data_IF_897615349621
#
_entry.id   IF_897615349621
#
_cell.length_a   1.000
_cell.length_b   1.000
_cell.length_c   1.000
_cell.angle_alpha   90.00
_cell.angle_beta   90.00
_cell.angle_gamma   90.00
#
_symmetry.space_group_name_H-M   'P 1'
#
loop_
_entity.id
_entity.type
_entity.pdbx_description
1 polymer ?
#
# COMPACT_ATOMS: atom_id res chain seq x y z
N UNK A 1 -14.61 20.00 -4.72
CA UNK A 1 -14.29 18.30 -4.43
C UNK A 1 -12.99 17.85 -3.60
N UNK A 2 -13.34 17.02 -2.53
CA UNK A 2 -11.99 16.53 -2.52
C UNK A 2 -10.78 15.44 -3.41
N UNK A 3 -9.89 15.48 -3.40
CA UNK A 3 -9.13 14.43 -3.91
C UNK A 3 -9.25 12.93 -3.47
N UNK A 4 -9.22 12.04 -4.17
CA UNK A 4 -9.64 10.90 -3.98
C UNK A 4 -8.43 10.02 -4.81
N UNK A 5 -7.71 8.93 -2.72
CA UNK A 5 -6.81 8.65 -3.12
C UNK A 5 -6.82 7.33 -3.87
N UNK A 6 -6.24 5.78 -3.95
CA UNK A 6 -6.94 5.03 -4.08
C UNK A 6 -5.53 4.17 -3.38
N UNK A 7 -4.56 3.65 -2.39
CA UNK A 7 -3.50 3.43 -2.17
C UNK A 7 -4.07 1.80 -2.38
N UNK A 8 -3.25 0.86 -3.22
CA UNK A 8 -3.35 -0.42 -3.33
C UNK A 8 -2.26 -1.03 -2.79
N UNK A 9 -1.85 -2.29 -2.33
CA UNK A 9 -0.81 -2.74 -1.96
C UNK A 9 -0.53 -3.77 -3.26
N UNK A 10 0.92 -3.78 -3.88
CA UNK A 10 0.98 -4.86 -5.16
C UNK A 10 0.34 -6.39 -4.72
N UNK A 11 0.14 -6.77 -5.69
CA UNK A 11 -0.11 -8.21 -5.88
C UNK A 11 0.68 -9.61 -5.46
N UNK A 12 0.33 -10.64 -4.87
CA UNK A 12 0.55 -11.51 -4.32
C UNK A 12 2.36 -11.88 -5.55
N UNK A 13 3.40 -12.37 -4.50
CA UNK A 13 5.15 -12.57 -5.16
C UNK A 13 5.11 -13.92 -4.28
N UNK A 14 5.82 -14.96 -4.87
CA UNK A 14 6.02 -15.92 -4.49
C UNK A 14 7.02 -16.07 -3.33
N UNK A 15 7.93 -14.43 -3.13
CA UNK A 15 8.13 -14.33 -1.54
C UNK A 15 7.18 -14.06 -0.51
N UNK A 16 6.23 -13.17 -0.40
CA UNK A 16 5.37 -13.77 -0.16
C UNK A 16 4.59 -15.08 0.28
N UNK A 17 4.61 -15.64 -0.33
CA UNK A 17 4.03 -17.41 -0.39
C UNK A 17 5.29 -18.07 0.95
N UNK A 18 6.21 -17.60 0.48
CA UNK A 18 7.59 -18.17 0.86
C UNK A 18 7.77 -17.70 2.47
N UNK A 19 6.82 -16.73 2.55
CA UNK A 19 7.68 -15.86 4.10
C UNK A 19 8.75 -15.17 4.03
N UNK A 20 9.07 -15.12 2.62
CA UNK A 20 10.30 -14.16 2.38
C UNK A 20 10.17 -12.77 2.51
N UNK A 21 11.32 -12.31 3.10
CA UNK A 21 11.13 -10.54 3.22
C UNK A 21 11.85 -9.88 2.14
N UNK A 22 11.25 -9.53 1.30
CA UNK A 22 11.62 -8.47 0.09
C UNK A 22 12.42 -7.33 0.61
N UNK A 23 11.50 -6.64 1.15
CA UNK A 23 11.98 -5.24 1.28
C UNK A 23 11.88 -3.84 0.13
N UNK A 24 13.22 -3.77 0.61
CA UNK A 24 13.54 -2.35 -1.45
C UNK A 24 14.40 -3.55 -2.06
N UNK A 25 14.68 -4.62 -2.01
CA UNK A 25 15.05 -4.96 -3.35
C UNK A 25 14.32 -5.40 -4.49
N UNK A 26 15.15 -5.42 -5.70
CA UNK A 26 14.63 -5.47 -6.88
C UNK A 26 14.73 -6.84 -7.15
N UNK A 27 14.04 -7.00 -8.87
CA UNK A 27 14.05 -8.35 -9.02
C UNK A 27 12.63 -9.13 -8.51
N UNK A 28 11.87 -8.77 -7.49
CA UNK A 28 11.18 -9.86 -7.01
C UNK A 28 9.60 -9.29 -7.75
N UNK A 29 9.40 -10.21 -8.53
CA UNK A 29 7.90 -9.87 -9.51
C UNK A 29 6.93 -10.23 -9.03
N UNK A 30 5.51 -9.97 -9.77
CA UNK A 30 4.14 -11.18 -9.49
C UNK A 30 4.28 -12.21 -9.80
N UNK A 31 3.91 -12.86 -8.68
CA UNK A 31 3.79 -14.70 -9.23
C UNK A 31 2.19 -14.85 -10.43
N UNK A 32 2.42 -16.06 -10.50
CA UNK A 32 0.74 -15.72 -11.49
C UNK A 32 -0.14 -15.69 -10.64
N UNK A 33 -0.44 -15.84 -9.52
CA UNK A 33 -1.71 -15.38 -8.36
C UNK A 33 -1.79 -13.93 -8.44
N UNK A 34 -0.45 -13.19 -8.13
CA UNK A 34 -0.39 -11.66 -8.13
C UNK A 34 -0.75 -11.11 -9.43
N UNK A 35 -0.67 -11.39 -10.43
CA UNK A 35 -0.88 -10.73 -12.01
C UNK A 35 -2.71 -11.03 -11.70
N UNK A 36 -2.95 -11.90 -11.41
CA UNK A 36 -4.61 -12.19 -11.42
C UNK A 36 -5.54 -11.15 -10.72
N UNK A 37 -4.68 -10.92 -9.49
CA UNK A 37 -4.97 -10.09 -8.19
C UNK A 37 -5.07 -8.51 -9.09
N UNK A 38 -3.66 -8.57 -9.68
CA UNK A 38 -3.74 -6.95 -10.03
C UNK A 38 -4.80 -7.02 -11.55
N UNK A 39 -5.44 -8.11 -12.14
CA UNK A 39 -6.48 -7.76 -12.99
C UNK A 39 -7.29 -7.40 -12.52
N UNK A 40 -7.42 -8.62 -11.20
CA UNK A 40 -8.95 -7.88 -10.47
C UNK A 40 -8.67 -6.49 -9.67
N UNK A 41 -7.57 -5.92 -9.71
CA UNK A 41 -7.85 -4.48 -8.81
C UNK A 41 -8.15 -3.53 -10.08
N UNK A 42 -7.72 -3.89 -11.21
CA UNK A 42 -8.05 -3.14 -12.74
C UNK A 42 -9.48 -3.22 -12.75
N UNK A 43 -10.09 -3.99 -13.10
CA UNK A 43 -11.09 -4.30 -13.31
C UNK A 43 -12.14 -3.52 -12.10
N UNK A 44 -11.49 -3.64 -10.78
CA UNK A 44 -12.79 -2.91 -9.61
C UNK A 44 -12.54 -1.07 -9.92
N UNK A 45 -11.22 -1.00 -10.90
CA UNK A 45 -10.72 0.90 -10.65
C UNK A 45 -11.25 1.63 -12.07
N UNK A 46 -11.55 0.35 -12.94
CA UNK A 46 -11.81 0.90 -14.49
C UNK A 46 -13.03 1.21 -14.61
N UNK A 47 -14.18 1.52 -13.49
CA UNK A 47 -14.89 2.75 -13.53
C UNK A 47 -14.85 4.44 -12.75
N UNK A 48 -13.16 3.99 -12.04
CA UNK A 48 -13.19 4.72 -11.44
C UNK A 48 -12.70 5.82 -12.77
N UNK A 49 -12.75 7.63 -12.56
CA UNK A 49 -12.37 8.49 -13.86
C UNK A 49 -10.36 8.80 -13.24
N UNK A 50 -9.87 7.70 -13.27
CA UNK A 50 -8.68 7.96 -12.77
C UNK A 50 -7.34 9.10 -13.84
N UNK A 51 -6.48 10.28 -12.81
CA UNK A 51 -6.45 11.04 -13.59
C UNK A 51 -4.45 10.79 -13.75
N UNK A 52 -4.30 9.62 -12.56
CA UNK A 52 -3.28 9.16 -12.69
C UNK A 52 -2.96 7.87 -12.02
N UNK A 53 -1.82 7.43 -12.34
CA UNK A 53 -1.16 5.64 -11.48
C UNK A 53 0.17 6.14 -11.13
N UNK A 54 0.04 6.08 -10.10
CA UNK A 54 1.96 6.46 -9.38
C UNK A 54 2.01 4.84 -9.18
N UNK A 55 3.37 4.56 -8.95
CA UNK A 55 4.15 3.34 -8.46
C UNK A 55 4.93 3.62 -7.61
N UNK A 56 5.30 2.67 -6.33
CA UNK A 56 6.93 2.28 -6.30
C UNK A 56 7.42 2.02 -6.96
N UNK A 57 9.21 2.41 -7.10
CA UNK A 57 10.10 1.89 -8.20
C UNK A 57 10.52 0.09 -8.18
N UNK A 58 9.78 -0.59 -6.95
CA UNK A 58 10.04 -2.17 -7.09
C UNK A 58 8.80 -2.58 -8.14
N UNK A 59 9.47 -3.74 -8.55
CA UNK A 59 8.91 -4.41 -9.54
C UNK A 59 7.44 -5.07 -9.58
N UNK A 60 7.57 -5.67 -8.12
CA UNK A 60 5.71 -5.97 -8.52
C UNK A 60 4.82 -5.08 -7.85
N UNK A 61 5.06 -3.85 -7.45
CA UNK A 61 4.52 -2.65 -7.49
C UNK A 61 3.95 -2.09 -8.92
N UNK A 62 5.25 -1.76 -9.85
CA UNK A 62 5.18 -1.40 -11.40
C UNK A 62 4.40 -2.44 -11.93
N UNK A 63 4.55 -3.54 -12.24
CA UNK A 63 3.45 -4.46 -12.69
C UNK A 63 2.40 -4.82 -12.36
N UNK A 64 1.49 -3.87 -10.79
CA UNK A 64 0.82 -4.05 -10.56
C UNK A 64 -0.30 -2.73 -11.14
N UNK A 65 0.61 -1.67 -11.04
CA UNK A 65 0.36 -0.37 -11.48
C UNK A 65 0.54 -0.35 -13.31
N UNK A 66 1.16 -0.86 -13.73
CA UNK A 66 0.84 -1.02 -15.42
C UNK A 66 -0.46 -1.59 -15.28
N UNK A 67 -0.87 -2.86 -14.86
CA UNK A 67 -1.75 -3.32 -14.58
C UNK A 67 -3.08 -2.83 -14.53
N UNK A 68 -3.55 -2.05 -13.98
CA UNK A 68 -4.32 -1.19 -13.16
C UNK A 68 -4.61 0.51 -14.14
N UNK A 69 -3.42 0.99 -14.85
CA UNK A 69 -3.00 1.68 -16.21
C UNK A 69 -3.66 1.44 -17.30
N UNK A 70 -3.54 0.16 -17.69
CA UNK A 70 -4.20 -0.31 -19.20
C UNK A 70 -5.40 0.32 -19.70
N UNK A 71 -6.19 -0.12 -18.53
CA UNK A 71 -8.20 0.39 -19.19
C UNK A 71 -8.07 2.04 -19.12
N UNK A 72 -7.34 2.70 -18.12
CA UNK A 72 -7.15 4.01 -17.96
C UNK A 72 -6.39 4.77 -19.09
N UNK A 73 -5.77 4.37 -20.31
CA UNK A 73 -4.37 4.80 -21.27
C UNK A 73 -3.67 5.90 -20.73
N UNK A 74 -3.44 5.32 -19.30
CA UNK A 74 -1.99 6.00 -18.39
C UNK A 74 -1.28 5.36 -18.58
N UNK A 75 -0.31 6.42 -18.63
CA UNK A 75 1.21 6.02 -18.22
C UNK A 75 1.52 5.65 -16.85
N UNK A 76 2.38 5.43 -16.09
CA UNK A 76 2.66 4.82 -14.84
C UNK A 76 3.67 5.84 -14.56
N UNK A 77 3.37 6.31 -13.61
CA UNK A 77 4.42 7.61 -12.79
C UNK A 77 5.27 6.59 -11.39
N UNK A 78 6.62 6.55 -11.73
CA UNK A 78 7.22 6.06 -10.50
C UNK A 78 7.37 7.32 -9.29
N UNK A 79 7.33 6.58 -8.26
CA UNK A 79 7.54 7.56 -7.23
C UNK A 79 8.37 7.14 -5.78
N UNK A 80 9.36 7.62 -5.58
CA UNK A 80 10.23 6.67 -4.45
C UNK A 80 9.95 6.77 -3.07
N UNK A 81 8.44 8.15 -2.90
CA UNK A 81 8.09 7.98 -1.79
C UNK A 81 7.03 7.00 -1.35
N UNK A 82 6.86 5.96 -2.33
CA UNK A 82 5.72 5.34 -1.82
C UNK A 82 6.42 3.40 -2.38
N UNK A 83 7.96 3.41 -2.06
CA UNK A 83 8.68 2.33 -1.74
C UNK A 83 8.49 1.62 -0.49
N UNK A 84 8.69 0.45 0.05
CA UNK A 84 8.80 -0.19 0.65
C UNK A 84 9.67 0.28 1.77
N UNK A 85 9.73 -0.30 3.22
CA UNK A 85 10.08 -0.47 4.23
C UNK A 85 11.45 -0.77 4.02
N UNK A 86 12.96 0.14 4.35
CA UNK A 86 14.28 -0.53 4.30
C UNK A 86 14.40 -1.23 5.39
N UNK A 87 14.86 -2.41 5.41
CA UNK A 87 14.90 -3.83 6.04
C UNK A 87 16.17 -3.83 6.57
N UNK A 88 17.40 -3.19 6.08
CA UNK A 88 18.58 -3.43 5.94
C UNK A 88 19.20 -4.72 6.19
N UNK A 89 19.80 -5.32 6.90
CA UNK A 89 20.30 -6.56 7.09
C UNK A 89 18.89 -7.98 6.95
N UNK A 90 17.97 -7.47 7.10
CA UNK A 90 16.78 -8.33 7.07
C UNK A 90 15.94 -8.94 5.83
N UNK A 91 16.63 -7.85 4.34
CA UNK A 91 15.87 -8.15 3.56
C UNK A 91 16.39 -9.25 2.67
N UNK A 92 15.85 -9.91 1.83
CA UNK A 92 16.18 -11.53 1.81
C UNK A 92 16.23 -12.32 2.14
N UNK A 93 16.01 -12.61 3.41
CA UNK A 93 16.21 -13.44 4.72
C UNK A 93 14.66 -14.55 4.77
N UNK A 94 14.10 -15.39 4.95
CA UNK A 94 12.42 -15.89 5.88
C UNK A 94 12.61 -14.99 6.92
N UNK A 95 11.44 -15.32 7.49
CA UNK A 95 10.61 -14.58 8.39
C UNK A 95 10.86 -15.48 9.70
N UNK A 96 11.66 -16.83 9.43
CA UNK A 96 12.28 -17.88 10.76
C UNK A 96 13.16 -17.51 10.63
N UNK A 97 14.08 -16.99 10.01
CA UNK A 97 15.76 -16.84 10.33
C UNK A 97 16.18 -15.22 10.70
N UNK A 98 15.05 -14.59 10.01
CA UNK A 98 14.71 -13.19 11.11
C UNK A 98 14.48 -13.34 12.40
N UNK A 99 13.48 -14.11 12.72
CA UNK A 99 13.12 -14.36 14.41
C UNK A 99 14.25 -15.05 15.15
N UNK A 100 14.79 -15.79 14.48
CA UNK A 100 16.16 -16.37 14.91
C UNK A 100 17.39 -15.67 15.17
N UNK A 101 17.80 -14.79 14.23
CA UNK A 101 19.09 -14.03 14.13
C UNK A 101 18.62 -12.10 14.56
N UNK A 102 17.91 -12.01 14.87
CA UNK A 102 17.15 -10.99 15.23
C UNK A 102 16.48 -10.75 16.08
N UNK A 103 15.78 -11.13 17.01
CA UNK A 103 15.09 -11.56 18.34
C UNK A 103 15.03 -10.16 19.03
N UNK A 104 15.32 -9.36 19.55
CA UNK A 104 15.35 -8.06 20.42
C UNK A 104 15.33 -6.87 19.29
N UNK A 105 16.22 -6.96 17.87
CA UNK A 105 15.18 -5.88 16.85
C UNK A 105 14.01 -6.31 16.32
N UNK A 106 13.27 -7.35 16.56
CA UNK A 106 11.74 -7.70 15.58
C UNK A 106 11.09 -7.07 16.90
N UNK A 107 11.31 -7.57 18.38
CA UNK A 107 10.40 -7.11 19.23
C UNK A 107 10.93 -5.62 19.23
N UNK A 108 11.40 -4.80 19.05
CA UNK A 108 11.95 -3.47 19.57
C UNK A 108 10.75 -2.87 17.80
N UNK A 109 10.96 -3.31 17.01
CA UNK A 109 10.72 -2.97 15.73
C UNK A 109 8.56 -3.20 15.85
N UNK A 110 8.50 -4.43 16.69
CA UNK A 110 6.92 -4.63 16.77
C UNK A 110 6.49 -3.10 17.84
N UNK A 111 6.90 -2.86 19.02
CA UNK A 111 6.78 -2.12 19.31
C UNK A 111 6.92 -0.43 18.91
N UNK A 112 7.35 -0.75 18.11
CA UNK A 112 7.18 1.18 17.29
C UNK A 112 8.73 1.44 17.21
N UNK A 113 9.74 0.64 18.18
CA UNK A 113 11.12 1.40 18.30
C UNK A 113 11.83 1.27 16.74
N UNK A 114 12.92 2.31 17.12
CA UNK A 114 13.59 2.24 15.92
C UNK A 114 15.12 1.36 16.08
N UNK A 115 15.37 0.34 15.18
CA UNK A 115 16.43 -0.17 15.15
C UNK A 115 17.61 0.17 13.95
N UNK A 116 18.41 0.00 13.87
CA UNK A 116 19.68 0.59 13.14
C UNK A 116 19.39 0.19 11.79
N UNK A 117 19.67 1.12 10.72
CA UNK A 117 19.18 0.69 9.42
C UNK A 117 18.09 0.06 8.66
N UNK A 118 16.89 -0.12 9.88
CA UNK A 118 15.17 -0.41 9.30
C UNK A 118 14.89 1.26 9.50
N UNK A 119 13.90 1.39 8.35
CA UNK A 119 13.40 2.30 8.58
C UNK A 119 12.08 2.81 9.54
N UNK A 120 12.11 3.70 10.27
CA UNK A 120 11.14 3.93 11.29
C UNK A 120 9.84 4.26 11.05
N UNK A 121 8.52 3.81 11.48
CA UNK A 121 7.14 4.24 11.13
C UNK A 121 7.06 5.84 11.07
N UNK A 122 7.99 6.56 11.50
CA UNK A 122 7.55 8.00 11.60
C UNK A 122 8.08 8.42 10.05
N UNK A 123 9.43 7.81 9.45
CA UNK A 123 10.06 7.96 8.15
C UNK A 123 8.76 7.66 7.08
N UNK A 124 8.78 6.42 7.50
CA UNK A 124 7.44 5.89 6.40
C UNK A 124 6.60 6.97 6.19
N UNK A 125 5.78 6.88 7.52
CA UNK A 125 4.13 7.88 7.66
C UNK A 125 4.42 9.02 6.80
N UNK A 126 5.91 9.62 7.01
CA UNK A 126 6.37 11.15 6.52
C UNK A 126 6.41 11.04 5.05
N UNK A 127 7.24 10.65 4.64
CA UNK A 127 7.15 10.62 3.03
C UNK A 127 6.56 10.12 2.41
N UNK A 128 4.96 8.74 2.84
CA UNK A 128 4.02 8.87 2.08
C UNK A 128 2.92 10.12 2.14
N UNK A 129 2.70 10.49 3.48
CA UNK A 129 2.57 11.74 3.36
C UNK A 129 2.64 12.99 2.61
N UNK A 130 4.00 12.89 2.56
CA UNK A 130 4.15 14.13 1.57
C UNK A 130 4.31 13.85 0.14
N UNK A 131 4.10 12.61 -0.45
CA UNK A 131 3.75 11.76 -1.88
C UNK A 131 2.53 12.06 -1.67
N UNK A 132 1.44 11.78 -0.85
CA UNK A 132 -0.17 12.04 -1.01
C UNK A 132 -0.40 13.46 -1.24
N UNK A 133 0.25 14.51 -0.67
CA UNK A 133 0.46 15.96 -0.32
C UNK A 133 0.73 16.09 -1.50
N UNK A 134 1.58 16.39 -2.44
CA UNK A 134 2.23 16.60 -3.84
C UNK A 134 0.72 15.87 -4.60
N UNK A 135 0.42 14.80 -4.71
CA UNK A 135 -0.41 14.11 -5.79
C UNK A 135 -1.60 14.50 -5.38
N UNK A 136 -2.01 14.92 -4.14
CA UNK A 136 -3.25 16.06 -4.17
C UNK A 136 -3.43 17.49 -4.73
N UNK A 137 -2.73 18.04 -4.85
CA UNK A 137 -2.08 19.49 -5.14
C UNK A 137 -1.67 19.39 -6.45
N UNK A 138 -1.23 18.32 -7.44
CA UNK A 138 -1.25 17.87 -8.52
C UNK A 138 -2.30 17.76 -9.31
N UNK A 139 -3.54 16.74 -8.87
CA UNK A 139 -4.71 16.40 -9.12
C UNK A 139 -5.81 17.20 -8.35
N UNK A 140 -6.15 18.60 -8.26
CA UNK A 140 -7.01 19.09 -7.50
C UNK A 140 -7.98 18.32 -7.82
N UNK A 141 -9.50 17.86 -6.75
CA UNK A 141 -10.44 17.38 -6.88
C UNK A 141 -10.98 15.73 -8.11
N UNK A 142 -9.72 15.30 -8.50
CA UNK A 142 -9.30 14.17 -8.85
C UNK A 142 -9.04 13.07 -8.65
N UNK A 143 -9.05 11.82 -8.81
CA UNK A 143 -8.94 10.43 -8.59
C UNK A 143 -7.20 10.03 -8.73
N UNK A 144 -6.92 9.33 -7.99
CA UNK A 144 -5.56 8.98 -8.33
C UNK A 144 -5.19 7.13 -7.22
N UNK A 145 -5.01 6.89 -8.22
CA UNK A 145 -3.95 5.20 -8.11
C UNK A 145 -2.97 5.13 -7.58
N UNK A 146 -2.26 5.03 -6.12
CA UNK A 146 -1.15 4.91 -5.66
C UNK A 146 -0.74 3.83 -5.78
N UNK A 147 -0.03 2.53 -6.27
CA UNK A 147 0.69 1.31 -5.82
C UNK A 147 1.61 1.26 -4.93
N UNK A 148 1.80 0.78 -3.98
CA UNK A 148 3.04 0.73 -3.08
C UNK A 148 3.03 -0.64 -2.08
N UNK A 149 2.76 -0.75 -1.03
CA UNK A 149 3.36 -1.80 -0.15
C UNK A 149 2.56 -1.94 1.61
N UNK A 150 2.58 -2.97 2.05
CA UNK A 150 1.83 -3.23 3.19
C UNK A 150 2.19 -2.33 4.46
N UNK A 151 3.73 -2.04 4.80
CA UNK A 151 4.33 -1.00 5.70
C UNK A 151 4.06 0.16 5.44
N UNK A 152 4.31 0.84 4.32
CA UNK A 152 4.26 1.93 3.97
C UNK A 152 2.50 2.42 3.98
N UNK A 153 1.75 1.60 3.41
CA UNK A 153 0.48 1.92 3.36
C UNK A 153 -0.05 1.97 5.09
N UNK A 154 0.11 0.97 5.41
CA UNK A 154 -0.22 1.14 6.88
C UNK A 154 0.37 2.33 7.62
N UNK A 155 1.50 2.63 7.47
CA UNK A 155 1.91 4.16 8.25
C UNK A 155 0.98 5.12 7.70
N UNK A 156 1.11 5.03 6.79
CA UNK A 156 -0.35 6.26 6.37
C UNK A 156 -1.43 6.47 6.64
N UNK A 157 -2.31 4.89 6.94
CA UNK A 157 -3.07 5.08 6.99
C UNK A 157 -3.20 5.80 9.31
N UNK A 158 -2.61 5.09 9.46
CA UNK A 158 -2.17 5.10 11.17
C UNK A 158 -1.66 6.71 11.61
N UNK A 159 -1.20 7.28 10.68
CA UNK A 159 -0.94 8.71 10.45
C UNK A 159 -2.41 9.62 10.55
N UNK A 160 -2.99 8.99 9.16
CA UNK A 160 -4.59 9.96 9.01
C UNK A 160 -5.32 9.65 10.02
N UNK A 161 -5.60 8.52 10.55
CA UNK A 161 -6.76 7.90 11.81
C UNK A 161 -5.93 7.93 13.37
N UNK A 162 -4.96 8.78 13.48
CA UNK A 162 -3.99 8.99 14.36
C UNK A 162 -3.90 7.50 15.66
N UNK A 163 -3.83 6.63 14.71
CA UNK A 163 -3.41 5.23 15.64
C UNK A 163 -1.80 5.48 15.62
N UNK A 164 -1.31 5.08 17.09
CA UNK A 164 -0.28 5.26 18.09
C UNK A 164 0.59 4.24 17.23
N UNK A 165 1.57 3.94 17.30
CA UNK A 165 2.58 3.28 16.32
C UNK A 165 2.78 2.01 16.86
N UNK A 166 2.51 1.57 18.25
CA UNK A 166 2.44 0.24 18.94
C UNK A 166 1.04 -0.16 18.37
N UNK A 167 0.41 0.51 17.99
CA UNK A 167 -0.78 -0.15 17.48
C UNK A 167 -1.14 -0.34 15.97
N UNK A 168 0.21 -0.20 14.91
CA UNK A 168 0.01 -0.52 13.80
C UNK A 168 -0.31 -1.86 13.32
N UNK A 169 0.30 -3.07 13.83
CA UNK A 169 0.37 -3.94 13.67
C UNK A 169 -1.17 -4.74 13.12
N UNK A 170 -2.19 -4.00 14.24
CA UNK A 170 -3.73 -3.65 14.28
C UNK A 170 -4.02 -3.63 12.62
N UNK A 171 -3.57 -2.89 12.23
CA UNK A 171 -3.59 -2.40 10.61
C UNK A 171 -3.60 -3.57 9.78
N UNK A 172 -4.49 -4.24 8.95
CA UNK A 172 -4.14 -5.17 7.91
C UNK A 172 -4.15 -4.65 6.88
N UNK A 173 -2.79 -5.24 5.88
CA UNK A 173 -2.85 -4.62 4.42
C UNK A 173 -2.71 -5.59 3.82
N UNK A 174 -3.64 -6.55 3.28
CA UNK A 174 -3.20 -7.63 2.51
C UNK A 174 -3.16 -7.45 0.78
N UNK A 175 -1.97 -8.19 0.27
CA UNK A 175 -2.10 -8.24 -1.11
C UNK A 175 -3.14 -7.92 -1.86
N UNK A 176 -2.98 -6.73 -2.93
CA UNK A 176 -4.07 -6.30 -4.00
C UNK A 176 -4.90 -5.63 -3.44
N UNK A 177 -4.97 -5.56 -2.00
CA UNK A 177 -6.00 -4.95 -1.06
C UNK A 177 -5.94 -3.39 -1.70
N UNK A 178 -7.29 -2.80 -1.73
CA UNK A 178 -7.47 -1.25 -1.68
C UNK A 178 -8.05 -0.48 -0.52
N UNK A 179 -7.13 0.51 -0.14
CA UNK A 179 -7.51 1.55 0.30
C UNK A 179 -7.90 2.41 0.15
N UNK A 180 -9.35 3.55 0.27
CA UNK A 180 -9.48 4.96 0.05
C UNK A 180 -9.58 5.95 1.08
N UNK A 181 -7.96 7.39 0.20
CA UNK A 181 -8.23 8.35 1.43
C UNK A 181 -8.74 9.46 0.66
N UNK A 182 -9.50 10.32 1.17
CA UNK A 182 -10.01 11.57 0.55
C UNK A 182 -8.92 12.69 1.15
N UNK A 183 -8.29 13.40 0.08
CA UNK A 183 -8.02 14.58 0.75
C UNK A 183 -8.60 16.36 0.58
N UNK A 184 -9.16 16.96 1.63
CA UNK A 184 -9.61 18.21 1.42
C UNK A 184 -8.86 19.54 2.21
N UNK A 185 -8.14 20.69 1.91
CA UNK A 185 -7.55 21.19 2.25
C UNK A 185 -6.61 20.36 3.03
N UNK A 186 -6.57 20.53 4.81
CA UNK A 186 -5.55 20.40 5.90
C UNK A 186 -6.23 19.02 5.91
N UNK A 187 -7.71 18.58 5.44
CA UNK A 187 -7.96 17.20 6.36
C UNK A 187 -7.87 16.59 5.09
N UNK A 188 -7.42 14.92 5.95
CA UNK A 188 -7.33 13.33 5.12
C UNK A 188 -8.13 12.78 6.04
N UNK A 189 -9.12 11.94 5.34
CA UNK A 189 -9.55 10.89 5.78
C UNK A 189 -10.21 9.41 5.02
N UNK A 190 -9.76 8.26 6.06
CA UNK A 190 -9.55 7.16 5.55
C UNK A 190 -11.17 6.71 5.35
N UNK A 191 -11.73 6.54 4.42
CA UNK A 191 -13.21 6.17 4.19
C UNK A 191 -13.30 4.43 3.99
N UNK A 192 -12.38 3.76 3.52
CA UNK A 192 -12.18 2.16 4.26
C UNK A 192 -10.04 2.35 3.85
N UNK A 193 -9.75 0.83 4.80
CA UNK A 193 -8.61 -0.14 4.37
C UNK A 193 -8.90 -1.14 4.12
N UNK A 194 -8.21 -1.96 3.61
CA UNK A 194 -7.57 -3.30 3.18
C UNK A 194 -8.90 -3.98 2.32
N UNK A 195 -9.40 -3.22 1.69
CA UNK A 195 -10.64 -3.59 1.06
C UNK A 195 -10.40 -4.99 -0.47
N UNK A 196 -10.86 -6.10 0.00
CA UNK A 196 -10.55 -7.59 -1.30
C UNK A 196 -11.57 -7.81 -1.66
N UNK A 197 -12.98 -7.18 -1.44
CA UNK A 197 -14.34 -7.59 -2.35
C UNK A 197 -14.25 -7.66 -3.76
N UNK A 198 -13.06 -7.21 -4.63
CA UNK A 198 -12.90 -7.86 -5.90
C UNK A 198 -12.33 -8.96 -6.01
N UNK A 199 -11.94 -9.37 -5.13
CA UNK A 199 -11.17 -10.91 -5.04
C UNK A 199 -12.00 -12.13 -4.51
N UNK A 200 -13.29 -11.68 -4.32
CA UNK A 200 -14.33 -12.51 -3.68
C UNK A 200 -15.03 -13.49 -4.75
N UNK A 201 -14.98 -12.74 -6.06
CA UNK A 201 -15.57 -13.83 -7.14
C UNK A 201 -16.68 -12.59 -7.78
N UNK A 202 -17.80 -12.85 -9.34
CA UNK A 202 -18.27 -12.10 -9.80
C UNK A 202 -19.87 -11.57 -9.38
N UNK A 203 -20.01 -10.91 -8.23
CA UNK A 203 -20.95 -10.64 -7.17
C UNK A 203 -20.48 -9.27 -5.48
N UNK A 204 -19.45 -9.59 -5.61
CA UNK A 204 -18.81 -8.41 -4.98
C UNK A 204 -18.43 -7.74 -5.01
N UNK A 205 -18.59 -7.35 -6.27
CA UNK A 205 -18.27 -5.72 -6.96
C UNK A 205 -18.98 -4.93 -6.79
N UNK A 206 -19.79 -4.28 -5.19
CA UNK A 206 -19.93 -3.23 -4.93
C UNK A 206 -19.11 -2.77 -3.81
N UNK A 207 -18.53 -1.16 -4.09
CA UNK A 207 -18.28 -0.39 -3.18
C UNK A 207 -18.99 -0.16 -1.83
N UNK A 208 -18.29 -0.42 -0.83
CA UNK A 208 -19.21 -0.57 0.13
C UNK A 208 -19.71 1.07 0.56
N UNK A 209 -21.23 1.09 1.17
CA UNK A 209 -21.96 1.96 0.83
C UNK A 209 -21.22 2.77 2.02
N UNK A 210 -21.09 4.12 1.90
CA UNK A 210 -21.04 4.71 3.35
C UNK A 210 -21.92 4.77 4.76
N UNK A 211 -22.88 3.79 4.69
CA UNK A 211 -23.85 3.51 5.89
C UNK A 211 -23.33 2.50 6.46
N UNK A 212 -22.34 1.87 5.93
CA UNK A 212 -21.69 0.37 7.02
C UNK A 212 -20.22 0.58 7.40
N UNK A 213 -19.54 1.79 7.53
CA UNK A 213 -18.70 2.64 8.19
C UNK A 213 -19.11 2.62 9.54
N UNK A 214 -19.54 1.96 10.36
CA UNK A 214 -20.10 1.79 12.32
C UNK A 214 -18.94 2.91 12.41
N UNK A 215 -18.39 3.20 13.52
CA UNK A 215 -18.13 4.17 14.28
C UNK A 215 -17.60 3.08 15.06
N UNK A 216 -15.95 3.63 15.20
CA UNK A 216 -15.00 2.88 15.71
C UNK A 216 -13.87 3.99 16.43
#
# INVERSE_FOLDING_TARGET
>A
MPTTLYFVRHGVTDWNAARRLAGRLAGVSLSGDGRREAEAVARRLAAVPLRAVVSSPLDRARETAETIARPHELRVVVDEAFQEREYAAWQGLFSSDIHARFPDDVRAVAGGQTVAGVESVASMAERMWAGMERLAAEHPDGAVAVVSHADPIRALIARVASVPPERLRAITIDTASVSRIRRRGPRAIVDYANSRAHLEGPGACGWPSPQQSGAV
#
